data_IF_114502985812
#
_entry.id   IF_114502985812
#
_cell.length_a   1.000
_cell.length_b   1.000
_cell.length_c   1.000
_cell.angle_alpha   90.00
_cell.angle_beta   90.00
_cell.angle_gamma   90.00
#
_symmetry.space_group_name_H-M   'P 1'
#
loop_
_entity.id
_entity.type
_entity.pdbx_description
1 polymer ?
#
# COMPACT_ATOMS: atom_id res chain seq x y z
N UNK A 1 9.54 -6.69 29.89
CA UNK A 1 9.07 -6.97 28.65
C UNK A 1 7.64 -6.41 28.91
N UNK A 2 7.36 -5.13 28.03
CA UNK A 2 7.29 -3.97 28.61
C UNK A 2 5.80 -4.15 27.37
N UNK A 3 4.68 -4.51 27.59
CA UNK A 3 3.21 -4.42 27.12
C UNK A 3 2.50 -2.94 27.27
N UNK A 4 1.91 -2.29 26.75
CA UNK A 4 1.77 -1.07 26.65
C UNK A 4 0.40 -0.90 26.51
N UNK A 5 -0.72 -0.22 26.99
CA UNK A 5 -2.48 -0.11 26.98
C UNK A 5 -2.32 1.70 27.26
N UNK A 6 -2.47 2.23 26.34
CA UNK A 6 -2.75 3.91 26.50
C UNK A 6 -4.11 3.95 25.96
N UNK A 7 -4.86 4.77 26.71
CA UNK A 7 -5.89 5.24 26.12
C UNK A 7 -5.82 6.67 25.24
N UNK A 8 -5.13 7.56 25.73
CA UNK A 8 -4.68 9.11 25.13
C UNK A 8 -4.18 9.00 24.04
N UNK A 9 -3.19 10.09 23.31
CA UNK A 9 -2.57 10.30 22.36
C UNK A 9 -1.16 10.51 22.78
N UNK A 10 -0.69 9.22 22.74
CA UNK A 10 1.06 9.20 23.41
C UNK A 10 1.92 9.79 22.05
N UNK A 11 2.56 10.06 22.84
CA UNK A 11 3.79 10.64 21.88
C UNK A 11 4.99 9.95 22.10
N UNK A 12 5.39 8.99 21.34
CA UNK A 12 7.04 8.38 21.68
C UNK A 12 7.60 8.69 20.65
N UNK A 13 8.83 9.09 21.11
CA UNK A 13 10.12 9.16 20.35
C UNK A 13 11.30 8.22 20.85
N UNK A 14 12.13 7.79 20.16
CA UNK A 14 13.69 7.00 19.91
C UNK A 14 13.45 5.83 20.76
N UNK A 15 12.18 5.08 20.40
CA UNK A 15 11.80 3.69 21.62
C UNK A 15 11.33 2.78 20.83
N UNK A 16 11.62 1.77 21.64
CA UNK A 16 11.81 0.22 21.39
C UNK A 16 10.60 -0.61 22.45
N UNK A 17 9.71 -1.05 21.32
CA UNK A 17 8.70 -1.29 22.46
C UNK A 17 8.18 -2.69 21.59
N UNK A 18 8.31 -3.77 22.43
CA UNK A 18 7.72 -5.59 21.90
C UNK A 18 6.00 -5.23 21.77
N UNK A 19 5.25 -4.81 22.50
CA UNK A 19 3.90 -4.87 22.23
C UNK A 19 3.02 -3.49 22.78
N UNK A 20 2.39 -3.04 21.62
CA UNK A 20 1.63 -1.55 22.15
C UNK A 20 0.39 -1.87 21.21
N UNK A 21 -0.89 -1.11 22.14
CA UNK A 21 -1.73 -1.12 21.28
C UNK A 21 -2.44 0.34 22.73
N UNK A 22 -2.88 0.59 21.23
CA UNK A 22 -3.60 2.72 21.45
C UNK A 22 -4.73 2.49 20.68
N UNK A 23 -5.80 2.57 21.59
CA UNK A 23 -6.91 3.23 20.75
C UNK A 23 -7.32 4.30 20.08
N UNK A 24 -6.51 5.19 20.52
CA UNK A 24 -6.91 6.63 19.59
C UNK A 24 -5.32 6.61 18.90
N UNK A 25 -4.92 8.25 18.89
CA UNK A 25 -4.07 8.66 17.85
C UNK A 25 -2.39 8.81 17.85
N UNK A 26 -2.28 7.49 18.13
CA UNK A 26 -0.47 7.77 19.03
C UNK A 26 0.67 8.29 17.75
N UNK A 27 1.35 8.71 18.01
CA UNK A 27 2.45 9.86 16.90
C UNK A 27 4.15 9.27 17.56
N UNK A 28 4.60 8.53 16.62
CA UNK A 28 5.99 7.29 16.64
C UNK A 28 6.75 8.05 16.08
N UNK A 29 8.26 8.79 16.54
CA UNK A 29 8.95 8.78 15.34
C UNK A 29 10.18 8.16 16.02
N UNK A 30 11.19 7.80 15.02
CA UNK A 30 12.15 6.99 14.98
C UNK A 30 12.18 5.69 15.83
N UNK A 31 11.24 4.67 15.74
CA UNK A 31 10.61 4.17 16.79
C UNK A 31 10.55 2.48 15.79
N UNK A 32 10.62 1.52 17.15
CA UNK A 32 11.26 0.27 16.58
C UNK A 32 10.35 -0.66 17.69
N UNK A 33 9.30 -1.63 16.96
CA UNK A 33 8.11 -2.53 17.40
C UNK A 33 7.85 -3.49 16.59
N UNK A 34 7.86 -4.72 17.48
CA UNK A 34 7.75 -6.13 16.96
C UNK A 34 5.81 -6.05 16.41
N UNK A 35 5.14 -5.43 17.47
CA UNK A 35 3.55 -5.48 17.83
C UNK A 35 2.65 -4.29 17.69
N UNK A 36 2.00 -3.84 16.99
CA UNK A 36 0.90 -2.79 17.17
C UNK A 36 -0.28 -3.43 16.76
N UNK A 37 -1.05 -2.73 17.59
CA UNK A 37 -2.55 -2.90 17.20
C UNK A 37 -3.20 -1.03 17.43
N UNK A 38 -3.46 -0.54 16.51
CA UNK A 38 -4.00 1.62 16.48
C UNK A 38 -5.29 1.05 15.93
N UNK A 39 -6.34 1.88 16.95
CA UNK A 39 -7.38 2.25 16.46
C UNK A 39 -7.27 3.24 15.25
N UNK A 40 -7.36 4.82 15.63
CA UNK A 40 -7.56 6.03 14.90
C UNK A 40 -6.18 7.00 14.82
N UNK A 41 -6.07 6.93 13.75
CA UNK A 41 -5.48 8.22 12.81
C UNK A 41 -3.73 8.12 13.04
N UNK A 42 -3.33 6.99 13.51
CA UNK A 42 -1.92 7.16 13.88
C UNK A 42 -1.21 7.54 12.77
N UNK A 43 0.07 8.32 13.50
CA UNK A 43 0.88 9.18 12.53
C UNK A 43 2.47 8.78 13.04
N UNK A 44 3.15 8.85 11.70
CA UNK A 44 4.18 7.88 11.93
C UNK A 44 5.45 8.34 11.54
N UNK A 45 7.01 8.76 11.58
CA UNK A 45 8.00 8.86 10.96
C UNK A 45 9.24 8.32 10.96
N UNK A 46 9.85 7.44 9.92
CA UNK A 46 10.63 6.25 10.27
C UNK A 46 10.61 5.65 11.29
N UNK A 47 10.19 4.56 11.22
CA UNK A 47 9.50 3.51 12.26
C UNK A 47 9.72 2.28 11.58
N UNK A 48 10.07 1.14 12.63
CA UNK A 48 9.82 -0.03 11.96
C UNK A 48 9.01 -1.23 12.63
N UNK A 49 8.19 -1.82 11.79
CA UNK A 49 7.17 -2.80 12.29
C UNK A 49 7.31 -4.04 12.02
N UNK A 50 7.49 -5.30 12.88
CA UNK A 50 7.14 -6.35 11.78
C UNK A 50 6.17 -6.81 12.07
N UNK A 51 4.93 -6.33 12.60
CA UNK A 51 3.32 -6.91 12.56
C UNK A 51 2.76 -5.37 12.89
N UNK A 52 1.66 -4.82 12.19
CA UNK A 52 0.79 -3.89 11.79
C UNK A 52 -1.00 -4.21 11.89
N UNK A 53 -1.71 -4.32 12.78
CA UNK A 53 -3.06 -3.53 12.46
C UNK A 53 -3.59 -2.25 13.34
N UNK A 54 -4.07 -1.80 12.27
CA UNK A 54 -4.79 -0.47 12.17
C UNK A 54 -6.22 -0.27 11.34
N UNK A 55 -7.13 0.21 11.75
CA UNK A 55 -8.47 0.60 12.06
C UNK A 55 -8.41 1.58 10.57
N UNK A 56 -7.74 3.05 11.24
CA UNK A 56 -8.60 4.42 10.27
C UNK A 56 -7.05 5.03 10.17
N UNK A 57 -7.51 5.69 8.49
CA UNK A 57 -6.67 6.94 8.53
C UNK A 57 -5.47 7.21 8.59
N UNK A 58 -4.08 6.16 9.16
CA UNK A 58 -3.11 6.59 9.47
C UNK A 58 -2.28 7.17 8.32
N UNK A 59 -1.27 8.27 8.63
CA UNK A 59 -0.04 8.66 7.65
C UNK A 59 0.89 8.55 8.28
N UNK A 60 1.91 7.88 6.89
CA UNK A 60 2.92 7.37 7.22
C UNK A 60 4.07 8.14 6.20
N UNK A 61 5.01 8.30 6.86
CA UNK A 61 6.38 9.15 6.24
C UNK A 61 7.68 7.74 6.55
N UNK A 62 8.61 7.40 5.29
CA UNK A 62 9.61 6.49 5.74
C UNK A 62 9.38 5.09 6.27
N UNK A 63 8.04 4.40 6.35
CA UNK A 63 8.03 3.31 7.33
C UNK A 63 8.61 2.01 6.83
N UNK A 64 9.19 0.93 7.76
CA UNK A 64 10.04 -0.09 6.99
C UNK A 64 8.99 -1.16 7.84
N UNK A 65 8.58 -1.70 7.08
CA UNK A 65 7.25 -2.89 7.65
C UNK A 65 7.23 -4.27 7.02
N UNK A 66 7.23 -5.41 7.71
CA UNK A 66 7.21 -6.83 7.42
C UNK A 66 5.45 -7.04 6.80
N UNK A 67 4.66 -7.11 7.89
CA UNK A 67 3.12 -7.11 7.84
C UNK A 67 2.12 -6.40 8.16
N UNK A 68 1.28 -5.77 7.27
CA UNK A 68 0.41 -4.72 7.73
C UNK A 68 -1.11 -5.34 7.00
N UNK A 69 -2.17 -5.46 8.13
CA UNK A 69 -3.77 -5.04 8.26
C UNK A 69 -4.01 -3.77 8.22
N UNK A 70 -4.68 -3.07 7.55
CA UNK A 70 -5.38 -1.77 7.34
C UNK A 70 -6.92 -2.02 6.85
N UNK A 71 -7.84 -0.79 7.25
CA UNK A 71 -9.19 -0.62 7.02
C UNK A 71 -9.27 0.27 5.78
N UNK A 72 -9.54 1.20 6.16
CA UNK A 72 -10.44 2.00 5.58
C UNK A 72 -9.41 3.39 4.27
N UNK A 73 -8.87 4.29 4.82
CA UNK A 73 -7.80 4.90 4.24
C UNK A 73 -6.40 4.83 4.36
N UNK A 74 -5.27 5.01 3.40
CA UNK A 74 -4.27 4.84 3.95
C UNK A 74 -3.03 5.98 3.11
N UNK A 75 -2.48 6.50 3.69
CA UNK A 75 -1.53 7.67 3.17
C UNK A 75 -0.09 7.26 3.58
N UNK A 76 0.55 6.72 2.73
CA UNK A 76 2.07 6.28 2.39
C UNK A 76 3.02 7.07 1.70
N UNK A 77 3.85 7.54 2.11
CA UNK A 77 5.08 8.41 1.22
C UNK A 77 6.72 7.84 1.50
N UNK A 78 7.27 7.08 0.78
CA UNK A 78 8.44 6.45 0.94
C UNK A 78 8.65 5.24 1.81
N UNK A 79 8.01 4.09 1.57
CA UNK A 79 7.59 2.94 2.21
C UNK A 79 8.53 1.54 1.47
N UNK A 80 9.03 0.70 2.35
CA UNK A 80 9.34 -0.84 2.01
C UNK A 80 8.43 -1.40 2.85
N UNK A 81 7.46 -2.60 2.14
CA UNK A 81 6.79 -3.51 2.70
C UNK A 81 6.56 -4.63 1.89
N UNK A 82 6.69 -5.75 2.92
CA UNK A 82 6.84 -7.18 1.85
C UNK A 82 5.12 -8.15 1.67
N UNK A 83 4.38 -7.31 3.03
CA UNK A 83 3.20 -7.95 2.68
C UNK A 83 1.68 -7.17 3.12
N UNK A 84 1.07 -6.65 2.26
CA UNK A 84 0.07 -5.51 2.60
C UNK A 84 -1.47 -6.37 2.35
N UNK A 85 -2.17 -6.38 3.57
CA UNK A 85 -3.46 -6.78 3.03
C UNK A 85 -4.82 -5.60 3.17
N UNK A 86 -5.51 -4.90 2.69
CA UNK A 86 -5.91 -2.98 2.99
C UNK A 86 -7.60 -3.68 2.17
N UNK A 87 -8.53 -3.02 3.04
CA UNK A 87 -9.67 -2.91 2.60
C UNK A 87 -9.61 -1.79 1.39
N UNK A 88 -9.60 -0.66 1.74
CA UNK A 88 -10.08 0.60 1.24
C UNK A 88 -8.72 1.62 0.61
N UNK A 89 -9.19 2.31 -0.37
CA UNK A 89 -8.86 3.53 -0.44
C UNK A 89 -7.36 4.14 -0.71
N UNK A 90 -6.38 3.44 -0.85
CA UNK A 90 -4.87 3.62 -0.54
C UNK A 90 -4.14 4.82 -1.68
N UNK A 91 -3.26 5.51 -1.18
CA UNK A 91 -2.25 6.37 -1.42
C UNK A 91 -0.81 6.03 -1.75
N UNK A 92 -0.32 5.97 -2.49
CA UNK A 92 1.34 5.25 -2.60
C UNK A 92 1.95 6.89 -3.56
N UNK A 93 3.18 7.11 -2.88
CA UNK A 93 4.16 7.81 -3.38
C UNK A 93 5.44 7.41 -3.06
N UNK A 94 6.25 6.72 -4.18
CA UNK A 94 7.49 6.22 -3.96
C UNK A 94 7.58 5.11 -3.14
N UNK A 95 6.94 3.93 -3.79
CA UNK A 95 7.02 2.84 -2.90
C UNK A 95 7.28 1.39 -3.28
N UNK A 96 8.07 0.69 -2.84
CA UNK A 96 8.72 -0.55 -2.85
C UNK A 96 7.58 -1.80 -2.52
N UNK A 97 6.84 -2.77 -3.00
CA UNK A 97 5.95 -3.89 -2.50
C UNK A 97 6.34 -5.42 -3.12
N UNK A 98 6.32 -6.13 -2.00
CA UNK A 98 6.49 -7.14 -2.57
C UNK A 98 4.92 -8.12 -3.26
N UNK A 99 4.26 -7.97 -1.70
CA UNK A 99 2.81 -8.50 -2.42
C UNK A 99 1.97 -7.63 -1.42
N UNK A 100 0.54 -7.40 -2.74
CA UNK A 100 -0.46 -6.62 -1.94
C UNK A 100 -1.73 -7.29 -2.04
N UNK A 101 -2.31 -7.75 -1.79
CA UNK A 101 -4.31 -7.12 -1.56
C UNK A 101 -4.89 -6.25 -0.99
N UNK A 102 -5.41 -5.54 -1.90
CA UNK A 102 -6.58 -4.19 -1.98
C UNK A 102 -7.91 -4.47 -2.38
N UNK A 103 -8.46 -4.00 -1.73
CA UNK A 103 -9.92 -3.68 -2.36
C UNK A 103 -9.89 -2.42 -3.12
N UNK A 104 -10.44 -1.30 -2.64
CA UNK A 104 -11.16 -0.38 -3.69
C UNK A 104 -10.24 1.09 -4.26
N UNK A 105 -10.28 1.04 -5.27
CA UNK A 105 -9.69 2.46 -6.06
C UNK A 105 -8.41 2.92 -5.42
N UNK A 106 -7.07 1.99 -5.65
CA UNK A 106 -6.12 2.47 -4.84
C UNK A 106 -5.23 3.40 -5.88
N UNK A 107 -4.45 4.10 -5.34
CA UNK A 107 -3.81 5.56 -6.16
C UNK A 107 -1.61 5.15 -5.96
N UNK A 108 -1.35 4.65 -6.91
CA UNK A 108 -0.10 4.61 -6.97
C UNK A 108 0.65 5.60 -7.72
N UNK A 109 1.80 5.85 -7.68
CA UNK A 109 2.86 6.76 -8.30
C UNK A 109 4.19 7.37 -7.59
N UNK A 110 5.16 6.64 -8.83
CA UNK A 110 6.49 6.14 -8.73
C UNK A 110 6.39 5.16 -7.69
N UNK A 111 6.29 3.84 -8.01
CA UNK A 111 6.30 2.27 -7.42
C UNK A 111 6.63 1.37 -7.84
N UNK A 112 7.54 0.63 -7.33
CA UNK A 112 7.77 -0.84 -8.03
C UNK A 112 7.29 -1.82 -7.45
N UNK A 113 7.00 -2.36 -8.00
CA UNK A 113 5.65 -3.77 -7.09
C UNK A 113 5.67 -5.09 -8.10
N UNK A 114 6.14 -6.09 -6.90
CA UNK A 114 6.09 -7.48 -7.74
C UNK A 114 4.57 -7.82 -7.96
N UNK A 115 3.76 -8.32 -6.88
CA UNK A 115 2.54 -8.81 -7.08
C UNK A 115 1.55 -8.01 -6.59
N UNK A 116 0.82 -7.62 -7.10
CA UNK A 116 -0.63 -6.74 -7.20
C UNK A 116 -2.00 -7.51 -7.24
N UNK A 117 -2.85 -7.87 -6.74
CA UNK A 117 -4.38 -8.07 -6.58
C UNK A 117 -4.92 -7.15 -6.26
N UNK A 118 -5.95 -6.57 -6.59
CA UNK A 118 -6.96 -5.76 -6.78
C UNK A 118 -8.35 -6.08 -6.92
N UNK A 119 -9.16 -5.86 -6.40
CA UNK A 119 -11.02 -6.17 -6.99
C UNK A 119 -11.47 -4.88 -7.78
N UNK A 120 -11.56 -3.71 -7.33
CA UNK A 120 -11.71 -2.85 -8.57
C UNK A 120 -10.33 -1.75 -9.42
N UNK A 121 -10.86 -0.86 -9.61
CA UNK A 121 -10.00 0.21 -10.49
C UNK A 121 -8.82 1.10 -10.11
N UNK A 122 -8.02 0.40 -9.97
CA UNK A 122 -6.51 0.84 -9.65
C UNK A 122 -6.12 1.85 -10.30
N UNK A 123 -5.35 3.00 -10.06
CA UNK A 123 -4.73 3.95 -10.90
C UNK A 123 -3.75 4.01 -10.72
N UNK A 124 -2.67 3.45 -11.68
CA UNK A 124 -1.36 3.72 -11.44
C UNK A 124 -0.45 4.17 -12.37
N UNK A 125 0.48 5.32 -11.92
CA UNK A 125 1.76 6.15 -12.66
C UNK A 125 2.67 5.75 -12.34
N UNK A 126 3.77 6.12 -13.58
CA UNK A 126 5.44 5.75 -13.44
C UNK A 126 5.61 4.80 -12.27
N UNK A 127 5.45 3.37 -13.01
CA UNK A 127 5.29 2.44 -12.22
C UNK A 127 5.88 0.93 -12.96
N UNK A 128 6.22 0.35 -12.47
CA UNK A 128 6.77 -1.13 -12.74
C UNK A 128 6.51 -2.25 -12.03
N UNK A 129 5.95 -2.95 -13.13
CA UNK A 129 5.62 -4.31 -12.22
C UNK A 129 5.36 -5.70 -12.68
N UNK A 130 5.93 -6.94 -11.89
CA UNK A 130 6.04 -8.14 -12.70
C UNK A 130 4.56 -8.33 -12.86
N UNK A 131 3.76 -8.91 -11.97
CA UNK A 131 2.67 -9.37 -12.34
C UNK A 131 0.92 -8.36 -11.81
N UNK A 132 0.03 -7.84 -12.55
CA UNK A 132 -0.87 -6.65 -11.92
C UNK A 132 -2.20 -7.81 -12.35
N UNK A 133 -3.24 -8.09 -11.55
CA UNK A 133 -4.30 -8.71 -11.74
C UNK A 133 -4.98 -7.87 -10.73
N UNK A 134 -6.70 -7.70 -12.26
CA UNK A 134 -7.62 -6.59 -11.53
C UNK A 134 -8.99 -7.22 -11.76
N UNK A 135 -9.60 -7.07 -10.72
CA UNK A 135 -11.22 -7.31 -11.03
C UNK A 135 -11.52 -6.74 -12.65
N UNK A 136 -11.79 -5.22 -12.13
CA UNK A 136 -12.38 -4.18 -13.14
C UNK A 136 -11.38 -3.20 -13.80
N UNK A 137 -11.41 -2.33 -14.24
CA UNK A 137 -11.15 -0.94 -15.20
C UNK A 137 -10.10 -0.62 -14.50
N UNK A 138 -8.91 -1.22 -15.18
CA UNK A 138 -7.42 -0.21 -14.32
C UNK A 138 -7.18 0.94 -15.34
N UNK A 139 -6.13 1.77 -14.62
CA UNK A 139 -5.89 2.95 -15.23
C UNK A 139 -4.45 2.90 -15.16
N UNK A 140 -3.55 2.67 -16.50
CA UNK A 140 -1.77 2.59 -16.57
C UNK A 140 -1.29 4.06 -17.37
N UNK A 141 -0.66 4.64 -16.63
CA UNK A 141 0.62 5.60 -17.38
C UNK A 141 1.63 5.54 -16.98
N UNK A 142 2.47 5.92 -18.25
CA UNK A 142 3.62 5.74 -18.03
C UNK A 142 4.36 4.37 -17.19
N UNK A 143 3.73 2.95 -17.43
CA UNK A 143 3.79 2.30 -16.37
C UNK A 143 4.55 0.71 -17.59
N UNK A 144 4.80 -0.15 -17.05
CA UNK A 144 5.91 -1.02 -17.10
C UNK A 144 5.04 -2.66 -16.54
N UNK A 145 4.36 -3.75 -17.24
CA UNK A 145 4.32 -5.11 -16.85
C UNK A 145 4.78 -6.30 -17.49
N UNK A 146 5.31 -6.99 -16.88
CA UNK A 146 5.24 -8.52 -17.43
C UNK A 146 3.91 -9.04 -17.78
N UNK A 147 2.92 -8.98 -17.07
CA UNK A 147 1.52 -9.64 -16.87
C UNK A 147 0.85 -9.11 -16.34
N UNK A 148 -0.40 -8.64 -17.25
CA UNK A 148 -1.33 -7.94 -16.81
C UNK A 148 -2.73 -8.97 -17.01
N UNK A 149 -3.69 -8.79 -15.87
CA UNK A 149 -4.78 -9.91 -15.79
C UNK A 149 -5.68 -8.78 -15.84
N UNK A 150 -6.69 -8.55 -15.94
CA UNK A 150 -7.88 -7.54 -16.12
C UNK A 150 -9.54 -8.74 -16.70
N UNK A 151 -10.06 -8.38 -15.46
CA UNK A 151 -11.81 -8.72 -15.98
C UNK A 151 -12.54 -7.54 -16.73
N UNK A 152 -11.78 -6.50 -17.27
CA UNK A 152 -13.11 -5.80 -18.24
C UNK A 152 -12.04 -4.89 -18.93
N UNK A 153 -12.05 -3.89 -19.54
CA UNK A 153 -11.50 -3.11 -20.36
C UNK A 153 -10.40 -1.84 -19.27
N UNK A 154 -9.04 -2.13 -19.53
CA UNK A 154 -7.71 -1.53 -19.23
C UNK A 154 -7.73 -0.24 -20.39
N UNK A 155 -7.49 0.79 -19.69
CA UNK A 155 -6.82 2.67 -20.24
C UNK A 155 -5.08 2.45 -19.90
N UNK A 156 -4.03 1.94 -21.00
CA UNK A 156 -2.93 2.34 -21.30
C UNK A 156 -2.65 3.69 -21.61
N UNK A 157 -2.04 4.27 -21.16
CA UNK A 157 -0.86 5.54 -21.92
C UNK A 157 0.42 5.51 -21.52
N UNK A 158 1.34 5.53 -22.85
CA UNK A 158 2.84 5.41 -22.54
C UNK A 158 2.99 4.23 -21.57
N UNK A 159 2.77 3.44 -21.84
CA UNK A 159 3.15 2.16 -21.27
C UNK A 159 3.12 0.69 -22.12
N UNK A 160 4.05 -0.14 -21.30
CA UNK A 160 4.54 -1.21 -21.78
C UNK A 160 3.75 -2.60 -20.99
N UNK A 161 4.08 -3.19 -22.09
CA UNK A 161 3.63 -4.81 -21.44
C UNK A 161 3.66 -5.96 -22.24
N UNK A 162 3.82 -7.24 -21.44
CA UNK A 162 4.79 -8.47 -22.36
C UNK A 162 3.44 -9.15 -22.76
N UNK A 163 2.83 -9.39 -21.39
CA UNK A 163 1.74 -10.24 -21.98
C UNK A 163 0.22 -9.57 -20.72
N UNK A 164 -0.87 -9.99 -21.68
CA UNK A 164 -2.36 -9.12 -21.67
C UNK A 164 -3.27 -10.14 -21.95
N UNK A 165 -4.05 -10.51 -20.70
CA UNK A 165 -5.56 -11.32 -20.78
C UNK A 165 -6.41 -10.07 -20.40
N UNK A 166 -7.04 -9.11 -21.09
CA UNK A 166 -8.46 -8.25 -20.17
C UNK A 166 -9.63 -9.25 -20.93
N UNK A 167 -10.69 -9.03 -20.49
CA UNK A 167 -12.05 -9.97 -20.50
C UNK A 167 -12.73 -9.16 -21.83
N UNK A 168 -12.34 -8.00 -21.85
CA UNK A 168 -12.75 -6.74 -23.05
C UNK A 168 -11.47 -6.25 -23.76
N UNK A 169 -11.87 -5.64 -24.92
CA UNK A 169 -10.91 -4.81 -25.72
C UNK A 169 -10.23 -3.33 -24.99
N UNK A 170 -8.61 -3.24 -25.08
CA UNK A 170 -7.71 -2.89 -23.97
C UNK A 170 -8.01 -1.16 -24.57
N UNK A 171 -7.98 -0.12 -24.13
CA UNK A 171 -7.68 1.51 -24.67
C UNK A 171 -6.13 1.63 -24.39
N UNK A 172 -5.59 1.77 -25.59
CA UNK A 172 -4.43 2.44 -26.07
C UNK A 172 -4.06 3.78 -26.66
N UNK A 173 -2.85 4.18 -25.96
CA UNK A 173 -2.18 5.00 -26.66
C UNK A 173 -1.02 5.34 -26.31
N UNK A 174 -0.32 5.67 -27.95
CA UNK A 174 1.59 5.49 -27.46
C UNK A 174 2.05 4.35 -26.73
N UNK A 175 1.44 3.15 -26.66
CA UNK A 175 1.68 1.77 -25.49
C UNK A 175 1.89 0.87 -26.16
N UNK A 176 2.87 0.02 -25.89
CA UNK A 176 3.34 -1.66 -26.91
C UNK A 176 2.68 -2.48 -25.55
N UNK A 177 2.41 -3.74 -26.21
CA UNK A 177 2.23 -5.42 -26.11
C UNK A 177 3.23 -5.72 -26.35
#
# INVERSE_FOLDING_TARGET
MEKLRVGEIPRWRNSALEKLRVRETPHLRNSALEKLRAGEIPRWRNSALEKLRVGETPRWRNPALHKLRAGETLRWRNTALEKLRIGEIPRWRNSALEKLRAGENPRWRNSALQKLRFGETPRLRNSALEKLRVGETPRLRNSAFEKLRVGETPRCRNSALEKLRAGETPRWRNSAL
#
